data_IF_371442336885
#
_entry.id   IF_371442336885
#
_cell.length_a   1.000
_cell.length_b   1.000
_cell.length_c   1.000
_cell.angle_alpha   90.00
_cell.angle_beta   90.00
_cell.angle_gamma   90.00
#
_symmetry.space_group_name_H-M   'P 1'
#
loop_
_entity.id
_entity.type
_entity.pdbx_description
1 polymer ?
#
# COMPACT_ATOMS: atom_id res chain seq x y z
N UNK A 1 -5.88 -26.68 -20.76
CA UNK A 1 -4.86 -25.18 -21.12
C UNK A 1 -6.53 -24.14 -20.57
N UNK A 2 -7.38 -24.02 -22.20
CA UNK A 2 -8.48 -22.97 -22.05
C UNK A 2 -9.79 -22.95 -21.54
N UNK A 3 -10.19 -23.68 -20.53
CA UNK A 3 -11.30 -24.10 -19.67
C UNK A 3 -10.61 -24.33 -17.97
N UNK A 4 -9.29 -24.32 -18.30
CA UNK A 4 -8.86 -23.68 -16.66
C UNK A 4 -8.52 -22.61 -16.61
N UNK A 5 -7.88 -21.94 -17.34
CA UNK A 5 -7.54 -20.55 -17.70
C UNK A 5 -8.52 -19.58 -17.61
N UNK A 6 -9.98 -19.74 -18.54
CA UNK A 6 -10.98 -19.25 -18.03
C UNK A 6 -11.65 -18.85 -17.26
N UNK A 7 -11.76 -20.41 -16.56
CA UNK A 7 -12.17 -20.84 -15.08
C UNK A 7 -11.62 -19.40 -14.11
N UNK A 8 -10.01 -19.60 -14.28
CA UNK A 8 -9.44 -19.14 -12.58
C UNK A 8 -9.32 -17.33 -13.13
N UNK A 9 -9.29 -16.63 -14.44
CA UNK A 9 -9.54 -15.74 -14.93
C UNK A 9 -10.83 -15.27 -14.33
N UNK A 10 -12.17 -16.03 -14.97
CA UNK A 10 -13.46 -15.35 -14.23
C UNK A 10 -13.06 -15.97 -12.65
N UNK A 11 -13.07 -16.51 -11.92
CA UNK A 11 -12.59 -15.97 -10.60
C UNK A 11 -11.76 -14.88 -10.19
N UNK A 12 -10.63 -14.74 -10.69
CA UNK A 12 -10.17 -13.28 -10.64
C UNK A 12 -11.12 -12.11 -10.79
N UNK A 13 -11.44 -11.82 -11.90
CA UNK A 13 -12.49 -10.67 -12.01
C UNK A 13 -13.62 -11.11 -11.13
N UNK A 14 -14.12 -12.05 -11.04
CA UNK A 14 -15.26 -11.66 -9.78
C UNK A 14 -14.63 -11.43 -8.72
N UNK A 15 -13.51 -11.55 -8.32
CA UNK A 15 -13.20 -12.09 -6.50
C UNK A 15 -13.19 -10.03 -6.59
N UNK A 16 -12.12 -8.90 -7.35
CA UNK A 16 -12.16 -7.84 -7.47
C UNK A 16 -13.96 -6.74 -7.03
N UNK A 17 -14.67 -7.59 -8.15
CA UNK A 17 -16.14 -7.07 -7.94
C UNK A 17 -17.05 -7.72 -6.73
N UNK A 18 -15.95 -8.91 -6.18
CA UNK A 18 -17.49 -8.94 -4.55
C UNK A 18 -16.50 -8.22 -3.91
N UNK A 19 -14.97 -7.97 -3.77
CA UNK A 19 -14.32 -7.18 -3.00
C UNK A 19 -15.06 -5.56 -2.67
N UNK A 20 -15.42 -4.64 -3.53
CA UNK A 20 -16.17 -3.82 -3.53
C UNK A 20 -17.77 -3.52 -3.52
N UNK A 21 -18.41 -4.98 -3.73
CA UNK A 21 -19.79 -5.18 -3.40
C UNK A 21 -19.82 -5.46 -1.54
N UNK A 22 -19.06 -6.50 -1.38
CA UNK A 22 -18.83 -6.26 0.28
C UNK A 22 -18.00 -4.84 1.02
N UNK A 23 -17.92 -3.95 0.55
CA UNK A 23 -17.58 -2.66 1.23
C UNK A 23 -18.82 -1.89 1.89
N UNK A 24 -20.31 -1.90 1.65
CA UNK A 24 -21.11 -1.46 2.57
C UNK A 24 -21.45 -2.38 3.36
N UNK A 25 -21.18 -3.53 3.45
CA UNK A 25 -21.91 -4.58 4.53
C UNK A 25 -20.46 -4.67 5.89
N UNK A 26 -19.21 -3.82 5.51
CA UNK A 26 -18.30 -3.75 6.42
C UNK A 26 -18.57 -2.58 7.18
N UNK A 27 -17.94 -3.20 8.88
CA UNK A 27 -17.98 -2.07 9.16
C UNK A 27 -16.26 -1.06 9.08
N UNK A 28 -16.25 -0.44 9.76
CA UNK A 28 -14.88 0.42 9.73
C UNK A 28 -14.15 -0.08 9.90
N UNK A 29 -14.00 -0.61 11.23
CA UNK A 29 -13.15 -1.47 11.91
C UNK A 29 -12.21 -3.03 11.55
N UNK A 30 -13.99 -3.40 10.99
CA UNK A 30 -13.46 -5.00 10.13
C UNK A 30 -12.60 -4.82 8.91
N UNK A 31 -13.20 -3.56 8.36
CA UNK A 31 -12.61 -3.24 7.08
C UNK A 31 -11.20 -2.58 7.11
N UNK A 32 -10.41 -1.95 7.80
CA UNK A 32 -9.50 -1.66 8.55
C UNK A 32 -8.21 -3.02 8.56
N UNK A 33 -8.80 -4.21 9.44
CA UNK A 33 -8.08 -4.99 9.89
C UNK A 33 -8.11 -6.20 8.83
N UNK A 34 -9.33 -6.28 7.83
CA UNK A 34 -9.09 -6.83 6.53
C UNK A 34 -8.02 -6.35 5.59
N UNK A 35 -8.10 -5.17 5.01
CA UNK A 35 -7.14 -4.50 4.09
C UNK A 35 -5.77 -4.59 4.61
N UNK A 36 -5.44 -4.36 5.68
CA UNK A 36 -4.18 -4.62 6.10
C UNK A 36 -3.51 -6.11 6.07
N UNK A 37 -4.81 -6.82 6.50
CA UNK A 37 -4.14 -8.53 6.29
C UNK A 37 -4.20 -9.12 4.74
N UNK A 38 -5.28 -8.69 3.92
CA UNK A 38 -4.88 -8.81 2.57
C UNK A 38 -3.64 -7.73 2.00
N UNK A 39 -3.73 -6.73 1.99
CA UNK A 39 -2.49 -6.19 1.35
C UNK A 39 -0.96 -6.96 1.46
N UNK A 40 -0.94 -7.62 3.35
CA UNK A 40 0.35 -8.21 3.55
C UNK A 40 0.30 -9.50 3.03
N UNK A 41 -1.01 -10.20 2.68
CA UNK A 41 -1.33 -11.36 1.87
C UNK A 41 -0.79 -11.49 0.16
N UNK A 42 -1.09 -10.42 -0.21
CA UNK A 42 -0.67 -9.34 -1.92
C UNK A 42 0.75 -9.47 -1.88
N UNK A 43 2.20 -8.78 -0.88
CA UNK A 43 2.68 -8.62 -0.85
C UNK A 43 3.93 -10.24 -0.54
N UNK A 44 2.91 -11.06 0.13
CA UNK A 44 3.72 -12.12 0.28
C UNK A 44 3.41 -13.17 -1.35
N UNK A 45 2.34 -13.09 -1.96
CA UNK A 45 1.95 -14.25 -2.41
C UNK A 45 2.49 -13.51 -3.54
N UNK A 46 3.24 -12.15 -4.29
CA UNK A 46 3.03 -11.73 -5.32
C UNK A 46 5.04 -11.97 -5.58
N UNK A 47 5.75 -11.38 -4.53
CA UNK A 47 7.34 -11.79 -4.35
C UNK A 47 7.13 -13.61 -4.22
N UNK A 48 6.27 -14.16 -3.22
CA UNK A 48 6.45 -15.69 -3.78
C UNK A 48 6.00 -15.94 -5.40
N UNK A 49 5.57 -15.37 -5.72
CA UNK A 49 5.27 -16.31 -7.33
C UNK A 49 6.16 -15.53 -7.88
N UNK A 50 6.75 -14.19 -8.10
CA UNK A 50 8.08 -14.03 -8.41
C UNK A 50 9.43 -14.70 -7.92
N UNK A 51 9.81 -15.31 -7.33
CA UNK A 51 10.70 -15.50 -6.83
C UNK A 51 10.79 -17.28 -6.92
N UNK A 52 9.50 -17.75 -6.69
CA UNK A 52 9.35 -19.37 -6.81
C UNK A 52 8.96 -20.30 -8.06
N UNK A 53 8.09 -19.30 -8.47
CA UNK A 53 7.67 -19.85 -9.77
C UNK A 53 8.44 -19.09 -11.02
N UNK A 54 7.73 -17.47 -11.13
CA UNK A 54 8.03 -17.06 -12.73
C UNK A 54 9.58 -16.95 -12.92
N UNK A 55 10.49 -16.67 -12.18
CA UNK A 55 11.67 -15.88 -12.21
C UNK A 55 12.66 -17.52 -12.27
N UNK A 56 11.95 -18.94 -11.50
CA UNK A 56 13.10 -20.19 -11.69
C UNK A 56 12.29 -20.47 -12.96
N UNK A 57 11.28 -20.16 -13.78
CA UNK A 57 10.41 -20.84 -14.81
C UNK A 57 11.13 -19.90 -16.24
N UNK A 58 11.68 -18.81 -16.37
CA UNK A 58 12.25 -17.64 -17.03
C UNK A 58 13.31 -17.76 -17.24
N UNK A 59 14.38 -18.62 -16.23
CA UNK A 59 15.50 -19.17 -16.62
C UNK A 59 15.82 -20.37 -16.58
N UNK A 60 14.76 -21.59 -16.79
CA UNK A 60 14.24 -23.17 -16.84
C UNK A 60 15.08 -23.39 -15.72
N UNK A 61 15.27 -23.30 -14.24
CA UNK A 61 15.45 -23.55 -13.52
C UNK A 61 15.10 -24.81 -12.53
N UNK A 62 13.30 -24.96 -13.14
CA UNK A 62 12.01 -25.70 -12.38
C UNK A 62 12.70 -26.85 -13.23
N UNK A 63 13.34 -27.20 -14.21
CA UNK A 63 13.14 -28.55 -14.83
C UNK A 63 14.14 -29.59 -14.63
N UNK A 64 15.07 -29.01 -13.74
CA UNK A 64 15.90 -30.12 -12.97
C UNK A 64 15.95 -30.85 -11.69
N UNK A 65 14.67 -30.94 -11.03
CA UNK A 65 14.38 -31.61 -9.82
C UNK A 65 15.15 -31.29 -8.59
N UNK A 66 16.38 -30.06 -9.13
CA UNK A 66 17.02 -29.76 -8.21
C UNK A 66 16.48 -28.79 -6.97
N UNK A 67 15.96 -28.69 -5.86
CA UNK A 67 15.47 -28.16 -4.93
C UNK A 67 15.81 -27.00 -4.24
N UNK A 68 17.38 -26.94 -4.76
CA UNK A 68 18.70 -25.97 -4.52
C UNK A 68 18.16 -24.70 -4.60
N UNK A 69 17.44 -24.20 -5.80
CA UNK A 69 17.26 -23.08 -6.35
C UNK A 69 15.80 -22.58 -5.40
N UNK A 70 14.85 -23.06 -4.76
CA UNK A 70 14.03 -22.55 -3.83
C UNK A 70 14.99 -22.17 -2.33
N UNK A 71 15.64 -22.95 -2.41
CA UNK A 71 16.76 -22.41 -0.50
C UNK A 71 17.09 -21.17 -1.01
N UNK A 72 17.87 -21.13 -2.42
CA UNK A 72 18.52 -19.79 -3.13
C UNK A 72 16.74 -18.39 -3.06
N UNK A 73 16.04 -18.76 -3.03
CA UNK A 73 15.33 -18.32 -3.53
C UNK A 73 14.32 -18.13 -2.11
N UNK A 74 14.80 -18.35 -1.59
CA UNK A 74 13.90 -18.15 0.41
C UNK A 74 15.01 -17.38 1.09
N UNK A 75 16.57 -17.36 0.80
CA UNK A 75 17.42 -16.24 0.91
C UNK A 75 17.41 -14.87 0.28
N UNK A 76 16.97 -14.78 -1.00
CA UNK A 76 16.56 -13.83 -1.68
C UNK A 76 14.72 -13.10 -0.46
N UNK A 77 14.02 -13.79 -0.48
CA UNK A 77 13.02 -13.19 0.19
C UNK A 77 13.66 -13.17 1.82
N UNK A 78 14.24 -13.38 2.24
CA UNK A 78 14.83 -13.22 3.76
C UNK A 78 15.88 -11.65 3.30
N UNK A 79 16.38 -11.51 2.36
CA UNK A 79 16.80 -10.08 2.33
C UNK A 79 15.70 -9.35 2.31
N UNK A 80 14.85 -9.10 1.23
CA UNK A 80 14.05 -8.49 1.31
C UNK A 80 12.81 -8.15 2.71
N UNK A 81 12.92 -9.41 3.30
CA UNK A 81 11.92 -9.19 4.68
C UNK A 81 13.07 -8.67 5.74
N UNK A 82 13.94 -9.18 5.81
CA UNK A 82 14.76 -8.89 6.15
C UNK A 82 15.10 -6.55 6.32
N UNK A 83 14.87 -6.20 5.27
CA UNK A 83 15.19 -5.01 5.11
C UNK A 83 13.73 -3.98 5.59
N UNK A 84 12.73 -4.80 4.84
CA UNK A 84 10.94 -4.41 5.56
C UNK A 84 11.02 -4.13 6.92
N UNK A 85 12.04 -5.72 7.85
CA UNK A 85 11.69 -5.45 9.25
C UNK A 85 12.68 -3.88 9.95
N UNK A 86 13.71 -3.72 8.65
CA UNK A 86 15.25 -2.93 9.15
C UNK A 86 14.37 -1.63 9.51
N UNK A 87 13.43 -1.04 8.44
CA UNK A 87 12.24 -0.10 7.94
C UNK A 87 11.18 -0.05 9.58
N UNK A 88 10.49 -0.97 9.77
CA UNK A 88 9.55 -1.07 10.73
C UNK A 88 10.11 -0.73 11.67
N UNK A 89 11.31 -1.62 12.19
CA UNK A 89 12.17 -1.29 13.78
C UNK A 89 12.94 0.38 13.42
N UNK A 90 13.31 0.85 12.29
CA UNK A 90 13.60 2.14 12.55
C UNK A 90 12.21 3.25 12.57
N UNK A 91 11.15 2.75 11.98
CA UNK A 91 9.91 3.98 12.43
C UNK A 91 9.37 3.70 13.98
N UNK A 92 9.30 2.79 14.37
CA UNK A 92 9.16 2.32 15.86
C UNK A 92 10.22 3.13 16.84
N UNK A 93 11.11 3.03 16.11
CA UNK A 93 12.09 3.44 17.82
C UNK A 93 12.38 5.11 17.47
N UNK A 94 12.23 5.42 16.20
CA UNK A 94 12.10 6.95 15.67
C UNK A 94 10.78 7.64 16.90
N UNK A 95 9.63 7.14 16.64
CA UNK A 95 8.42 7.63 17.48
C UNK A 95 7.86 6.95 18.80
N UNK A 96 9.14 6.09 19.05
CA UNK A 96 9.10 6.00 20.36
C UNK A 96 10.27 6.26 21.48
N UNK A 97 11.49 7.18 20.72
CA UNK A 97 11.76 8.24 20.97
C UNK A 97 11.23 9.74 21.28
N UNK A 98 10.44 10.05 19.97
CA UNK A 98 10.16 11.35 19.97
C UNK A 98 8.66 11.43 21.31
N UNK A 99 7.88 10.36 21.45
CA UNK A 99 7.08 9.98 22.66
C UNK A 99 8.12 10.24 23.99
N UNK A 100 9.40 9.49 24.12
CA UNK A 100 9.88 9.39 25.60
C UNK A 100 10.00 11.56 25.48
N UNK A 101 11.02 12.20 24.43
CA UNK A 101 10.97 13.18 24.54
C UNK A 101 10.18 14.41 25.01
N UNK A 102 8.58 13.97 24.32
CA UNK A 102 7.40 14.90 24.98
C UNK A 102 6.98 14.61 26.46
N UNK A 103 7.46 13.35 26.65
CA UNK A 103 6.57 13.04 28.36
C UNK A 103 7.91 13.72 28.91
N UNK A 104 9.39 13.17 29.01
CA UNK A 104 10.37 14.18 29.61
C UNK A 104 9.75 15.49 29.70
N UNK A 105 9.71 16.46 28.68
CA UNK A 105 9.72 17.72 29.14
C UNK A 105 7.87 18.23 29.30
N UNK A 106 7.29 17.30 29.85
CA UNK A 106 6.04 17.50 30.56
C UNK A 106 5.83 17.10 31.96
N UNK A 107 6.94 16.90 32.73
CA UNK A 107 7.34 16.57 34.42
C UNK A 107 7.89 18.55 34.31
N UNK A 108 6.58 18.79 35.38
CA UNK A 108 7.24 20.05 35.70
C UNK A 108 8.15 20.36 37.28
N UNK A 109 9.26 20.45 36.70
CA UNK A 109 10.50 20.38 37.81
C UNK A 109 10.07 21.97 38.89
N UNK A 110 9.40 20.30 39.78
CA UNK A 110 9.10 20.52 41.25
C UNK A 110 10.66 20.59 42.67
N UNK A 111 11.20 21.53 42.36
CA UNK A 111 12.47 22.19 42.39
C UNK A 111 11.84 23.33 43.68
N UNK A 112 12.19 22.80 44.89
CA UNK A 112 11.82 24.03 45.79
C UNK A 112 12.08 25.25 45.96
N UNK A 113 11.45 26.58 46.12
CA UNK A 113 12.12 27.97 45.81
C UNK A 113 10.76 28.79 46.87
N UNK A 114 11.32 29.44 47.37
CA UNK A 114 10.81 30.41 48.80
C UNK A 114 9.47 31.10 48.82
N UNK A 115 8.84 30.95 49.98
CA UNK A 115 7.68 32.02 50.05
C UNK A 115 7.33 33.04 50.05
N UNK A 116 7.48 33.87 48.82
CA UNK A 116 6.98 35.11 48.25
C UNK A 116 5.37 34.98 48.25
N UNK A 117 4.57 36.19 48.57
CA UNK A 117 2.89 36.06 48.27
C UNK A 117 2.59 37.09 47.10
N UNK A 118 1.90 37.01 46.44
CA UNK A 118 0.69 37.93 45.42
C UNK A 118 1.00 38.07 43.97
N UNK A 119 0.76 37.95 43.11
CA UNK A 119 -0.23 38.64 41.82
C UNK A 119 -0.80 37.36 40.86
N UNK A 120 -2.07 37.78 40.44
CA UNK A 120 -2.88 37.40 39.92
C UNK A 120 -2.13 37.36 38.23
N UNK A 121 -2.33 35.78 37.66
CA UNK A 121 -2.09 35.62 36.63
C UNK A 121 -4.17 35.00 35.83
N UNK A 122 -4.43 35.49 34.58
CA UNK A 122 -5.40 34.67 34.12
C UNK A 122 -5.35 33.34 33.66
N UNK A 123 -6.33 32.52 33.93
CA UNK A 123 -6.59 31.24 33.14
C UNK A 123 -7.31 31.46 31.66
N UNK A 124 -6.58 30.94 30.99
CA UNK A 124 -7.11 30.61 29.73
C UNK A 124 -6.97 28.86 29.10
N UNK A 125 -8.50 28.12 29.55
CA UNK A 125 -8.96 26.75 29.32
C UNK A 125 -9.05 27.12 27.89
N UNK A 126 -8.47 25.77 27.58
CA UNK A 126 -9.13 25.59 25.98
C UNK A 126 -9.15 24.17 25.93
N UNK A 127 -10.80 24.31 26.04
CA UNK A 127 -11.67 23.17 25.69
C UNK A 127 -11.52 22.79 24.16
N UNK A 128 -11.42 21.34 23.55
CA UNK A 128 -11.65 20.98 22.57
C UNK A 128 -13.00 21.26 22.24
N UNK A 129 -13.81 21.14 21.51
CA UNK A 129 -15.06 21.54 21.26
C UNK A 129 -15.78 20.67 19.81
N UNK A 130 -15.91 19.08 19.79
CA UNK A 130 -16.19 18.43 18.84
C UNK A 130 -17.07 19.19 17.92
N UNK A 131 -17.25 19.02 17.03
CA UNK A 131 -18.14 19.49 15.55
C UNK A 131 -18.62 18.79 14.78
N UNK A 132 -19.79 18.29 15.13
CA UNK A 132 -20.89 17.25 14.26
C UNK A 132 -21.58 17.97 13.43
N UNK A 133 -22.38 17.62 12.36
CA UNK A 133 -22.62 17.70 11.27
C UNK A 133 -23.71 18.80 11.10
N UNK A 134 -23.98 19.63 9.61
CA UNK A 134 -25.00 20.24 9.09
C UNK A 134 -25.01 22.01 9.47
N UNK A 135 -25.73 22.20 8.28
CA UNK A 135 -26.37 23.92 7.52
C UNK A 135 -27.61 23.63 7.77
N UNK A 136 -28.13 25.30 7.41
CA UNK A 136 -27.75 26.27 6.60
C UNK A 136 -28.39 27.85 7.45
N UNK A 137 -27.86 28.77 7.03
CA UNK A 137 -28.61 30.08 6.66
C UNK A 137 -28.47 30.92 8.50
N UNK A 138 -28.39 32.34 8.30
CA UNK A 138 -27.92 33.61 7.73
C UNK A 138 -28.77 34.26 7.67
N UNK A 139 -28.21 35.28 8.23
CA UNK A 139 -28.93 36.68 8.40
C UNK A 139 -27.47 37.30 9.68
N UNK A 140 -27.45 39.14 8.63
CA UNK A 140 -26.21 39.22 8.97
C UNK A 140 -26.98 40.52 9.98
N UNK A 141 -26.47 41.38 10.69
CA UNK A 141 -26.51 42.87 10.90
C UNK A 141 -25.65 43.24 11.69
N UNK A 142 -25.56 44.90 11.70
CA UNK A 142 -24.60 45.94 12.76
C UNK A 142 -23.27 45.70 13.63
N UNK A 143 -22.35 46.03 13.45
CA UNK A 143 -22.04 47.30 12.95
C UNK A 143 -21.73 48.31 14.54
N UNK A 144 -20.73 49.34 14.63
CA UNK A 144 -20.31 50.82 15.62
C UNK A 144 -19.97 49.63 16.83
N UNK A 145 -19.01 50.48 17.47
CA UNK A 145 -18.48 51.74 17.25
C UNK A 145 -17.46 51.76 18.85
N UNK A 146 -16.09 52.77 18.78
CA UNK A 146 -15.43 53.43 17.97
C UNK A 146 -13.87 53.77 18.92
N UNK A 147 -12.69 53.91 17.93
CA UNK A 147 -11.71 54.29 18.35
C UNK A 147 -10.94 53.27 19.36
N UNK A 148 -9.73 53.60 19.88
CA UNK A 148 -8.26 54.92 19.72
C UNK A 148 -7.22 54.23 19.28
N UNK A 149 -6.39 55.12 18.14
CA UNK A 149 -4.85 55.15 18.75
C UNK A 149 -4.31 56.20 19.25
N UNK A 150 -3.00 55.86 19.91
CA UNK A 150 -1.63 57.21 19.69
C UNK A 150 -0.82 56.48 19.09
N UNK A 151 0.48 56.73 18.90
CA UNK A 151 1.59 56.30 18.09
C UNK A 151 3.02 57.00 19.01
N UNK A 152 3.81 55.84 19.44
CA UNK A 152 5.62 56.49 18.88
C UNK A 152 6.31 56.07 19.94
N UNK A 153 7.68 56.23 19.73
CA UNK A 153 8.69 56.60 20.13
C UNK A 153 9.58 55.09 20.65
N UNK A 154 10.40 54.64 19.62
CA UNK A 154 11.94 54.23 19.91
C UNK A 154 12.63 54.41 21.17
N UNK A 155 13.46 53.42 22.00
CA UNK A 155 14.40 53.85 22.54
C UNK A 155 15.56 52.41 21.84
N UNK A 156 17.13 53.47 21.35
CA UNK A 156 18.01 52.64 21.26
C UNK A 156 18.95 52.34 22.76
N UNK A 157 19.74 50.96 23.02
CA UNK A 157 20.26 51.18 24.07
C UNK A 157 21.06 49.62 23.51
N UNK A 158 22.56 50.02 22.98
CA UNK A 158 23.89 49.89 22.99
C UNK A 158 24.28 49.40 23.84
N UNK A 159 25.06 47.85 24.70
CA UNK A 159 25.84 47.65 25.77
C UNK A 159 26.51 46.49 25.47
N UNK A 160 27.74 46.28 24.55
CA UNK A 160 28.56 45.41 24.57
C UNK A 160 28.99 44.37 25.71
N UNK A 161 28.65 43.14 25.94
CA UNK A 161 29.56 42.66 26.87
C UNK A 161 30.12 41.44 26.47
N UNK A 162 30.94 41.01 25.88
CA UNK A 162 31.67 39.77 25.27
C UNK A 162 31.72 38.48 26.34
N UNK A 163 31.37 37.36 27.15
CA UNK A 163 31.57 36.13 27.29
C UNK A 163 29.64 35.72 27.76
N UNK A 164 29.72 34.38 27.38
CA UNK A 164 30.26 33.02 27.21
C UNK A 164 30.23 32.19 26.16
N UNK A 165 31.01 31.85 25.16
CA UNK A 165 30.49 30.90 24.17
C UNK A 165 30.32 28.96 24.20
N UNK A 166 29.66 28.52 24.55
CA UNK A 166 29.13 27.32 23.92
C UNK A 166 27.82 26.91 23.54
N UNK A 167 27.01 27.40 24.10
CA UNK A 167 25.39 26.44 24.49
C UNK A 167 24.41 26.79 23.41
N UNK A 168 24.39 27.66 22.92
CA UNK A 168 23.41 28.25 21.64
C UNK A 168 23.47 27.55 20.18
N UNK A 169 24.32 26.41 20.12
CA UNK A 169 24.44 26.15 18.96
C UNK A 169 23.89 24.64 17.75
N UNK A 170 23.45 24.11 19.04
CA UNK A 170 22.68 22.88 18.87
C UNK A 170 21.84 22.78 18.98
N UNK A 171 21.09 24.01 19.93
CA UNK A 171 19.61 24.22 19.60
C UNK A 171 19.17 24.86 18.15
N UNK A 172 19.48 25.24 18.17
CA UNK A 172 19.58 25.92 16.01
C UNK A 172 19.79 24.82 14.96
N UNK A 173 20.67 24.19 14.83
CA UNK A 173 20.55 22.55 14.36
C UNK A 173 19.51 21.55 14.55
N UNK A 174 19.07 21.40 15.96
CA UNK A 174 18.45 20.31 16.17
C UNK A 174 16.78 20.72 15.44
N UNK A 175 16.62 21.86 15.21
CA UNK A 175 15.23 22.47 15.06
C UNK A 175 15.49 22.81 13.13
N UNK A 176 16.44 23.00 12.73
CA UNK A 176 16.57 23.11 11.49
C UNK A 176 16.33 21.25 10.43
N UNK A 177 17.36 20.73 11.22
CA UNK A 177 17.55 19.02 10.84
C UNK A 177 15.94 18.55 11.53
N UNK A 178 15.12 18.76 11.90
CA UNK A 178 13.49 19.03 12.38
C UNK A 178 12.80 19.44 11.04
N UNK A 179 12.91 20.49 10.49
CA UNK A 179 12.42 20.75 9.70
C UNK A 179 12.29 20.18 8.49
N UNK A 180 13.74 19.92 8.02
CA UNK A 180 14.55 19.70 7.34
C UNK A 180 13.94 17.72 6.77
N UNK A 181 14.52 16.81 7.83
CA UNK A 181 13.87 15.96 8.09
C UNK A 181 11.77 15.53 7.88
N UNK A 182 11.32 16.42 8.28
CA UNK A 182 10.20 16.38 8.20
C UNK A 182 9.49 16.81 6.78
N UNK A 183 10.21 18.22 6.22
CA UNK A 183 10.23 18.33 4.18
C UNK A 183 10.54 16.73 3.48
N UNK A 184 11.94 16.44 4.28
CA UNK A 184 11.89 14.73 3.16
C UNK A 184 10.95 13.93 3.52
N UNK A 185 10.50 13.98 4.07
CA UNK A 185 9.62 12.79 4.74
C UNK A 185 8.46 13.29 3.94
N UNK A 186 7.69 14.88 3.85
CA UNK A 186 6.69 15.24 3.30
C UNK A 186 6.99 15.37 1.53
N UNK A 187 8.29 14.90 1.44
CA UNK A 187 8.62 14.89 -0.15
C UNK A 187 8.95 13.34 -0.40
N UNK A 188 9.16 12.28 0.63
CA UNK A 188 8.67 11.02 0.06
C UNK A 188 7.59 10.59 0.11
N UNK A 189 6.86 10.69 0.82
CA UNK A 189 5.36 10.42 1.15
C UNK A 189 4.47 11.52 -0.33
N UNK A 190 5.26 12.30 -0.96
CA UNK A 190 5.01 13.14 -2.29
C UNK A 190 4.84 12.24 -3.73
N UNK A 191 5.37 11.11 -3.71
CA UNK A 191 5.69 10.03 -4.59
C UNK A 191 4.99 8.98 -5.48
N UNK A 192 4.15 8.37 -3.78
CA UNK A 192 3.57 6.53 -4.47
C UNK A 192 1.47 6.71 -3.57
N UNK A 193 1.78 8.04 -3.09
CA UNK A 193 0.23 7.62 -2.73
C UNK A 193 -0.19 9.35 -2.87
N UNK A 194 -1.57 9.98 -3.95
CA UNK A 194 -1.99 11.05 -4.05
C UNK A 194 -3.35 11.24 -2.79
N UNK A 195 -2.74 11.15 -1.24
CA UNK A 195 -4.11 11.80 -0.80
C UNK A 195 -4.16 13.47 -0.94
N UNK A 196 -5.47 14.00 -1.18
CA UNK A 196 -6.13 15.29 -1.91
C UNK A 196 -5.54 16.48 0.00
N UNK A 197 -4.80 16.79 -0.73
CA UNK A 197 -4.31 18.35 0.33
C UNK A 197 -4.87 19.57 -0.25
N UNK A 198 -6.02 19.31 1.18
CA UNK A 198 -6.36 21.02 0.85
C UNK A 198 -5.03 21.84 1.34
N UNK A 199 -4.23 22.14 0.72
CA UNK A 199 -3.29 23.44 1.08
C UNK A 199 -3.82 25.05 0.46
N UNK A 200 -3.80 25.96 1.20
CA UNK A 200 -3.97 27.50 0.68
C UNK A 200 -2.60 27.99 -0.39
N UNK A 201 -3.26 27.70 -1.36
CA UNK A 201 -3.30 27.87 -2.98
C UNK A 201 -4.16 28.39 -3.72
N UNK A 202 -4.38 28.96 -4.38
CA UNK A 202 -5.85 29.93 -4.88
C UNK A 202 -5.45 28.73 -6.43
N UNK A 203 -5.57 27.50 -6.57
CA UNK A 203 -6.19 26.75 -8.00
C UNK A 203 -7.48 27.36 -7.84
N UNK A 204 -7.99 27.04 -9.08
CA UNK A 204 -9.23 27.75 -9.53
C UNK A 204 -10.26 25.85 -9.00
N UNK A 205 -11.18 25.98 -8.64
CA UNK A 205 -12.51 24.70 -8.68
C UNK A 205 -12.07 24.22 -10.31
N UNK A 206 -11.94 24.47 -11.13
CA UNK A 206 -12.29 23.89 -13.17
C UNK A 206 -10.66 23.00 -12.75
N UNK A 207 -8.97 23.57 -12.24
CA UNK A 207 -8.43 22.91 -11.69
C UNK A 207 -8.03 21.99 -10.85
N UNK A 208 -8.51 22.14 -10.19
CA UNK A 208 -8.50 20.43 -8.88
C UNK A 208 -9.36 19.66 -9.62
N UNK A 209 -10.67 19.85 -10.07
CA UNK A 209 -11.28 18.83 -10.75
C UNK A 209 -10.55 18.30 -11.88
N UNK A 210 -10.27 18.84 -12.53
CA UNK A 210 -9.39 18.64 -13.86
C UNK A 210 -7.95 17.52 -13.27
N UNK A 211 -7.40 18.02 -12.21
CA UNK A 211 -6.27 16.99 -11.95
C UNK A 211 -6.84 16.09 -11.05
N UNK A 212 -7.86 16.27 -10.36
CA UNK A 212 -8.69 14.80 -9.81
C UNK A 212 -9.02 13.46 -10.57
N UNK A 213 -9.48 14.34 -11.74
CA UNK A 213 -9.93 13.34 -13.18
C UNK A 213 -8.98 12.42 -13.93
N UNK A 214 -7.49 13.14 -14.14
CA UNK A 214 -6.38 13.01 -14.79
C UNK A 214 -6.19 11.79 -13.68
N UNK A 215 -5.73 11.88 -12.47
CA UNK A 215 -5.41 10.58 -11.56
C UNK A 215 -6.66 9.42 -11.72
N UNK A 216 -7.43 9.70 -11.64
CA UNK A 216 -8.78 8.43 -12.23
C UNK A 216 -8.60 8.12 -13.13
N UNK A 217 -8.28 8.39 -13.91
CA UNK A 217 -8.17 8.04 -15.67
C UNK A 217 -6.39 7.48 -15.41
N UNK A 218 -5.65 8.02 -14.93
CA UNK A 218 -4.26 6.56 -14.83
C UNK A 218 -4.43 5.65 -13.69
N UNK A 219 -5.00 5.59 -12.76
CA UNK A 219 -5.63 4.68 -12.10
C UNK A 219 -6.20 3.49 -13.32
N UNK A 220 -7.81 3.60 -14.09
CA UNK A 220 -7.98 2.91 -15.06
C UNK A 220 -7.35 2.64 -15.83
N UNK A 221 -6.25 2.64 -16.31
CA UNK A 221 -5.09 2.67 -17.43
C UNK A 221 -4.59 1.47 -17.00
N UNK A 222 -3.77 2.02 -15.56
CA UNK A 222 -3.10 1.20 -15.37
C UNK A 222 -3.15 0.16 -14.69
N UNK A 223 -4.54 0.00 -14.22
CA UNK A 223 -5.26 -1.09 -13.65
C UNK A 223 -5.64 -2.41 -14.63
N UNK A 224 -5.94 -1.55 -16.25
CA UNK A 224 -6.08 -2.49 -17.22
C UNK A 224 -5.20 -2.67 -18.01
N UNK A 225 -3.57 -2.47 -17.78
CA UNK A 225 -2.30 -2.88 -17.93
C UNK A 225 -2.22 -3.86 -16.86
N UNK A 226 -2.57 -4.09 -15.93
CA UNK A 226 -1.90 -5.29 -14.93
C UNK A 226 -2.54 -6.12 -15.40
N UNK A 227 -4.05 -6.25 -15.10
CA UNK A 227 -5.40 -7.12 -15.37
C UNK A 227 -4.81 -8.10 -16.83
N UNK A 228 -4.46 -7.44 -17.85
CA UNK A 228 -4.18 -7.45 -19.48
C UNK A 228 -2.59 -8.59 -19.28
N UNK A 229 -1.42 -7.91 -18.50
CA UNK A 229 -0.47 -8.97 -17.98
C UNK A 229 -0.65 -10.42 -17.14
N UNK A 230 -1.34 -10.47 -16.33
CA UNK A 230 -1.85 -10.97 -15.29
C UNK A 230 -2.58 -12.36 -16.20
N UNK A 231 -3.46 -11.98 -17.45
CA UNK A 231 -4.10 -12.27 -17.87
C UNK A 231 -3.22 -13.26 -19.07
N UNK A 232 -2.16 -12.73 -19.69
CA UNK A 232 -1.14 -13.39 -20.32
C UNK A 232 -0.21 -14.20 -19.20
N UNK A 233 0.07 -13.78 -18.27
CA UNK A 233 0.79 -14.51 -17.23
C UNK A 233 0.59 -16.03 -17.20
N UNK A 234 -1.50 -15.73 -16.48
CA UNK A 234 -2.17 -17.16 -16.30
C UNK A 234 -2.44 -18.27 -17.67
N UNK A 235 -2.27 -17.33 -18.37
CA UNK A 235 -2.50 -18.42 -20.17
C UNK A 235 -0.85 -18.96 -20.40
N UNK A 236 -0.17 -18.57 -20.01
CA UNK A 236 1.05 -19.16 -20.59
C UNK A 236 1.33 -19.76 -19.43
N UNK A 237 1.27 -19.90 -17.96
CA UNK A 237 1.58 -20.52 -16.65
C UNK A 237 0.55 -21.77 -17.21
N UNK A 238 -0.63 -21.91 -17.48
CA UNK A 238 -1.51 -22.98 -17.49
C UNK A 238 -1.16 -23.86 -18.79
N UNK A 239 -0.39 -23.27 -19.69
CA UNK A 239 -0.05 -23.77 -21.43
C UNK A 239 1.41 -24.57 -21.18
N UNK A 240 2.12 -24.64 -19.54
CA UNK A 240 3.24 -25.16 -19.34
C UNK A 240 2.78 -26.19 -18.29
N UNK A 241 1.65 -26.06 -16.82
CA UNK A 241 1.52 -27.13 -16.45
C UNK A 241 0.26 -26.22 -15.61
N UNK A 242 -0.71 -27.31 -15.01
CA UNK A 242 -1.77 -27.20 -14.28
C UNK A 242 -1.77 -26.83 -13.00
N UNK A 243 -0.97 -27.03 -12.40
CA UNK A 243 -0.39 -26.22 -11.00
C UNK A 243 0.14 -25.08 -11.61
N UNK A 244 1.20 -24.68 -12.07
CA UNK A 244 1.58 -23.37 -12.06
C UNK A 244 0.64 -22.56 -12.73
N UNK A 245 -0.26 -22.80 -13.78
CA UNK A 245 -1.07 -22.14 -13.62
C UNK A 245 -2.09 -21.67 -12.35
N UNK A 246 -2.52 -22.43 -11.42
CA UNK A 246 -3.00 -22.81 -10.14
C UNK A 246 -2.72 -21.80 -9.08
N UNK A 247 -1.46 -21.84 -9.11
CA UNK A 247 -0.07 -20.99 -8.55
C UNK A 247 -0.22 -19.36 -8.41
N UNK A 248 -0.10 -19.05 -10.01
CA UNK A 248 -0.25 -18.08 -10.51
C UNK A 248 -1.37 -17.36 -10.40
N UNK A 249 -2.92 -18.12 -10.43
CA UNK A 249 -3.99 -17.18 -10.28
C UNK A 249 -4.25 -17.19 -9.11
N UNK A 250 -3.54 -18.18 -7.88
CA UNK A 250 -3.78 -18.01 -6.58
C UNK A 250 -3.07 -16.51 -6.08
N UNK A 251 -1.64 -16.36 -6.71
CA UNK A 251 -1.33 -14.67 -6.67
C UNK A 251 -2.07 -13.76 -6.49
N UNK A 252 -2.31 -13.86 -8.12
CA UNK A 252 -3.29 -12.74 -8.73
C UNK A 252 -4.70 -12.58 -7.96
N UNK A 253 -5.26 -13.57 -7.42
CA UNK A 253 -6.24 -13.58 -6.49
C UNK A 253 -6.12 -12.70 -5.47
N UNK A 254 -4.70 -12.83 -4.74
CA UNK A 254 -4.33 -11.96 -3.71
C UNK A 254 -4.33 -11.14 -3.39
N UNK A 255 -3.49 -10.60 -4.74
CA UNK A 255 -3.72 -9.04 -5.17
C UNK A 255 -5.12 -8.11 -5.03
N UNK A 256 -5.17 -8.89 -6.45
CA UNK A 256 -6.44 -8.04 -7.10
C UNK A 256 -7.38 -7.73 -5.70
N UNK A 257 -7.75 -8.46 -4.89
CA UNK A 257 -8.63 -8.21 -3.51
C UNK A 257 -8.29 -6.92 -2.98
N UNK A 258 -7.43 -6.18 -2.31
CA UNK A 258 -6.95 -5.79 -1.42
C UNK A 258 -6.86 -3.79 -3.21
N UNK A 259 -5.94 -4.46 -4.39
CA UNK A 259 -5.80 -3.71 -5.16
C UNK A 259 -6.84 -2.87 -5.28
N UNK A 260 -7.97 -3.48 -6.38
CA UNK A 260 -9.32 -2.85 -6.76
C UNK A 260 -9.95 -2.88 -5.31
N UNK A 261 -9.86 -2.59 -4.07
CA UNK A 261 -10.63 -2.30 -3.04
C UNK A 261 -10.31 -0.18 -3.00
N UNK A 262 -8.76 -0.72 -2.89
CA UNK A 262 -7.82 0.77 -2.91
C UNK A 262 -8.46 1.65 -3.86
N UNK A 263 -8.22 1.38 -5.35
CA UNK A 263 -8.36 2.32 -6.44
C UNK A 263 -9.96 2.58 -6.48
N UNK A 264 -10.67 1.63 -6.34
CA UNK A 264 -12.19 1.91 -6.18
C UNK A 264 -12.52 3.18 -4.85
N UNK A 265 -11.95 3.42 -3.95
CA UNK A 265 -11.56 4.28 -3.17
C UNK A 265 -11.23 5.36 -3.69
N UNK A 266 -10.03 5.42 -4.33
CA UNK A 266 -9.71 6.82 -5.35
C UNK A 266 -10.75 7.40 -6.12
N UNK A 267 -11.22 6.81 -7.11
CA UNK A 267 -12.56 6.76 -7.78
C UNK A 267 -13.20 7.27 -7.11
N UNK A 268 -14.14 6.92 -6.26
CA UNK A 268 -15.19 7.60 -5.41
C UNK A 268 -14.59 9.15 -5.09
N UNK A 269 -14.00 9.06 -4.33
CA UNK A 269 -12.90 10.06 -3.78
C UNK A 269 -12.20 11.39 -5.35
N UNK A 270 -12.97 10.72 -6.20
CA UNK A 270 -12.50 11.61 -7.73
C UNK A 270 -13.68 12.13 -8.41
N UNK A 271 -14.86 11.87 -7.59
CA UNK A 271 -15.83 12.36 -8.03
C UNK A 271 -16.84 11.31 -8.83
N UNK A 272 -16.63 10.38 -9.31
CA UNK A 272 -17.33 9.17 -10.08
C UNK A 272 -18.27 8.41 -9.14
N UNK A 273 -19.36 8.16 -9.76
CA UNK A 273 -20.32 7.41 -9.06
C UNK A 273 -19.91 6.40 -8.79
N UNK A 274 -20.71 5.40 -7.67
CA UNK A 274 -20.56 3.95 -7.51
C UNK A 274 -20.42 3.27 -9.00
N UNK A 275 -21.53 3.40 -9.38
CA UNK A 275 -22.27 2.98 -10.85
C UNK A 275 -20.75 2.59 -12.22
N UNK A 276 -20.26 4.24 -11.87
CA UNK A 276 -19.55 4.66 -13.08
C UNK A 276 -18.00 4.20 -12.94
N UNK A 277 -17.49 3.98 -11.52
CA UNK A 277 -16.44 3.55 -10.74
C UNK A 277 -16.46 1.90 -10.90
N UNK A 278 -17.60 0.80 -10.58
CA UNK A 278 -17.68 -0.37 -11.06
C UNK A 278 -17.94 -0.72 -12.23
N UNK A 279 -18.33 0.07 -13.04
CA UNK A 279 -18.54 0.35 -14.42
C UNK A 279 -16.94 -0.12 -15.32
N UNK A 280 -16.09 0.82 -14.58
CA UNK A 280 -14.19 1.20 -15.40
C UNK A 280 -13.61 0.13 -14.86
N UNK A 281 -13.71 -0.51 -13.73
CA UNK A 281 -13.21 -1.93 -13.44
C UNK A 281 -13.40 -2.89 -13.94
N UNK A 282 -14.57 -2.65 -14.00
CA UNK A 282 -15.17 -4.02 -14.88
C UNK A 282 -14.74 -4.11 -16.35
N UNK A 283 -14.49 -3.21 -16.77
CA UNK A 283 -13.85 -2.96 -18.50
C UNK A 283 -12.46 -3.31 -18.11
N UNK A 284 -11.72 -2.72 -17.50
CA UNK A 284 -10.50 -2.86 -16.81
C UNK A 284 -10.06 -4.77 -16.84
N UNK A 285 -10.78 -5.29 -15.75
CA UNK A 285 -11.10 -6.72 -15.75
C UNK A 285 -11.44 -7.67 -16.40
N UNK A 286 -11.72 -7.16 -17.74
CA UNK A 286 -12.09 -7.88 -19.13
C UNK A 286 -10.65 -7.98 -19.59
N UNK A 287 -9.98 -6.83 -19.50
CA UNK A 287 -8.73 -6.84 -20.61
C UNK A 287 -7.73 -8.45 -20.10
N UNK A 288 -8.24 -8.40 -18.91
CA UNK A 288 -7.33 -10.23 -18.30
C UNK A 288 -7.92 -11.29 -19.10
N UNK A 289 -9.00 -11.33 -19.99
CA UNK A 289 -9.55 -12.48 -20.65
C UNK A 289 -8.42 -12.26 -21.92
N UNK A 290 -8.22 -10.91 -22.47
CA UNK A 290 -7.83 -10.84 -23.79
C UNK A 290 -6.22 -11.20 -23.59
N UNK A 291 -5.71 -10.90 -22.45
CA UNK A 291 -4.40 -11.01 -21.47
C UNK A 291 -3.95 -12.60 -21.83
N UNK A 292 -5.14 -13.51 -21.07
CA UNK A 292 -5.49 -14.60 -20.95
C UNK A 292 -5.26 -15.52 -22.87
N UNK A 293 -6.07 -15.21 -23.57
CA UNK A 293 -5.63 -15.24 -25.03
C UNK A 293 -4.80 -15.15 -25.44
N UNK A 294 -3.81 -14.12 -25.56
CA UNK A 294 -2.56 -14.07 -25.74
C UNK A 294 -1.82 -15.01 -25.53
N UNK A 295 -1.83 -14.86 -23.77
CA UNK A 295 -0.49 -15.78 -23.07
C UNK A 295 -0.72 -17.40 -23.49
N UNK A 296 -1.92 -17.80 -23.76
CA UNK A 296 -1.84 -18.96 -24.29
C UNK A 296 -1.18 -19.58 -25.38
N UNK A 297 -1.46 -18.29 -26.51
CA UNK A 297 -1.14 -18.45 -27.86
C UNK A 297 0.70 -18.18 -27.85
N UNK A 298 1.22 -17.67 -26.47
CA UNK A 298 2.26 -17.26 -26.47
C UNK A 298 3.18 -18.72 -25.55
N UNK A 299 1.82 -19.51 -24.86
CA UNK A 299 2.60 -20.30 -24.49
C UNK A 299 2.93 -21.73 -25.25
N UNK A 300 1.78 -21.82 -25.96
CA UNK A 300 2.27 -22.62 -27.29
C UNK A 300 3.42 -22.73 -27.99
N UNK A 301 4.19 -21.89 -27.60
CA UNK A 301 5.07 -21.20 -28.80
C UNK A 301 6.72 -21.69 -27.70
N UNK A 302 7.37 -22.65 -27.80
CA UNK A 302 8.07 -23.38 -27.39
C UNK A 302 9.22 -22.50 -26.27
N UNK A 303 9.75 -21.07 -27.65
CA UNK A 303 10.63 -20.09 -27.34
C UNK A 303 10.28 -18.86 -26.43
N UNK A 304 8.90 -18.76 -26.55
CA UNK A 304 8.15 -17.42 -25.71
C UNK A 304 7.70 -18.07 -24.38
N UNK A 305 7.34 -18.45 -23.87
CA UNK A 305 6.51 -18.48 -22.55
C UNK A 305 7.67 -18.01 -21.45
N UNK A 306 9.06 -18.40 -21.26
CA UNK A 306 10.29 -18.07 -20.71
C UNK A 306 10.05 -16.32 -20.40
N UNK A 307 10.09 -15.92 -21.31
CA UNK A 307 9.98 -13.96 -21.57
C UNK A 307 8.76 -13.64 -21.21
N UNK A 308 7.74 -14.34 -21.13
CA UNK A 308 6.19 -13.98 -20.51
C UNK A 308 6.61 -14.03 -19.33
N UNK A 309 7.32 -15.03 -18.65
CA UNK A 309 7.32 -15.29 -17.03
C UNK A 309 8.54 -14.19 -16.50
N UNK A 310 9.63 -13.76 -17.18
CA UNK A 310 10.57 -12.75 -16.68
C UNK A 310 10.20 -11.20 -16.92
N UNK A 311 9.05 -11.23 -17.83
CA UNK A 311 8.12 -9.81 -17.66
C UNK A 311 6.83 -9.47 -16.50
N UNK A 312 6.31 -10.83 -16.67
CA UNK A 312 5.50 -10.82 -15.31
C UNK A 312 6.62 -10.92 -13.77
N UNK A 313 7.25 -11.81 -13.35
CA UNK A 313 8.36 -12.45 -12.39
C UNK A 313 8.68 -10.29 -12.05
N UNK A 314 9.37 -9.55 -13.13
CA UNK A 314 9.70 -8.46 -12.70
C UNK A 314 8.27 -7.36 -12.64
N UNK A 315 7.27 -7.55 -13.49
CA UNK A 315 6.26 -6.89 -12.61
C UNK A 315 5.69 -7.02 -11.09
N UNK A 316 5.29 -8.55 -10.83
CA UNK A 316 5.13 -8.60 -9.54
C UNK A 316 5.51 -8.08 -8.58
N UNK A 317 6.96 -8.51 -8.73
CA UNK A 317 8.35 -7.42 -7.72
C UNK A 317 7.71 -5.85 -7.85
N UNK A 318 7.70 -5.31 -8.60
CA UNK A 318 7.26 -3.88 -8.80
C UNK A 318 5.98 -3.64 -8.15
N UNK A 319 4.77 -4.33 -8.61
CA UNK A 319 3.76 -4.20 -7.20
C UNK A 319 3.78 -4.46 -5.83
N UNK A 320 4.24 -5.76 -5.50
CA UNK A 320 4.74 -6.02 -4.37
C UNK A 320 5.52 -5.06 -3.35
N UNK A 321 6.64 -4.56 -3.97
CA UNK A 321 7.62 -3.87 -3.64
C UNK A 321 7.70 -2.58 -3.28
N UNK A 322 7.03 -1.94 -4.13
CA UNK A 322 6.60 0.00 -4.85
C UNK A 322 5.60 0.22 -4.55
N UNK A 323 4.42 -0.46 -4.61
CA UNK A 323 2.98 -0.25 -4.09
C UNK A 323 1.99 -0.89 -3.48
N UNK A 324 1.87 -1.73 -3.22
CA UNK A 324 1.54 -2.47 -2.13
C UNK A 324 2.09 -2.65 -0.77
N UNK A 325 3.53 -2.50 -0.76
CA UNK A 325 4.19 -2.19 0.13
C UNK A 325 4.25 -0.42 0.59
N UNK A 326 3.65 0.15 -0.62
CA UNK A 326 3.58 1.65 0.14
C UNK A 326 2.21 2.06 1.13
N UNK A 327 1.17 1.01 1.16
CA UNK A 327 -0.22 1.03 1.45
C UNK A 327 -0.10 0.12 3.18
N UNK A 328 0.67 -0.76 2.48
CA UNK A 328 1.53 -1.40 4.59
C UNK A 328 2.24 -0.44 5.41
N UNK A 329 2.93 0.67 4.53
CA UNK A 329 3.87 1.60 4.88
C UNK A 329 2.29 2.59 5.41
N UNK A 330 1.77 2.98 4.63
CA UNK A 330 0.27 3.90 5.31
C UNK A 330 -0.17 3.27 5.91
N UNK A 331 -1.01 2.39 6.56
CA UNK A 331 -1.63 1.92 7.18
C UNK A 331 -1.25 1.45 8.28
N UNK A 332 0.25 1.34 8.63
CA UNK A 332 1.17 1.44 9.81
C UNK A 332 1.47 3.08 10.38
N UNK A 333 1.60 3.59 9.11
CA UNK A 333 1.25 5.22 10.17
C UNK A 333 -0.02 5.62 10.62
N UNK A 334 -0.73 5.19 9.87
CA UNK A 334 -2.08 5.53 10.50
C UNK A 334 -2.10 4.87 11.66
N UNK A 335 -1.95 3.66 12.05
CA UNK A 335 -1.70 3.31 13.64
C UNK A 335 -0.90 3.88 14.30
N UNK A 336 0.45 4.12 13.96
CA UNK A 336 1.31 5.37 14.98
C UNK A 336 0.32 6.17 15.49
N UNK A 337 -0.45 7.05 14.59
CA UNK A 337 -0.85 7.92 15.74
C UNK A 337 -2.25 7.92 16.54
N UNK A 338 -2.85 6.32 16.24
CA UNK A 338 -3.64 5.87 17.66
C UNK A 338 -2.69 5.24 18.17
N UNK A 339 -1.66 4.63 18.64
CA UNK A 339 -1.19 4.47 19.64
C UNK A 339 -0.49 3.30 19.72
N UNK A 340 0.66 2.68 20.47
CA UNK A 340 1.88 1.42 20.27
C UNK A 340 0.77 0.28 20.44
N UNK A 341 -0.42 0.26 20.62
CA UNK A 341 -1.20 -1.12 20.95
C UNK A 341 -1.87 -1.33 19.42
N UNK A 342 -2.04 -0.44 18.90
CA UNK A 342 -2.83 -0.63 17.06
C UNK A 342 -1.73 -0.36 16.46
N UNK A 343 -0.42 -0.09 16.68
CA UNK A 343 0.95 0.24 15.46
C UNK A 343 1.27 -1.42 15.69
N UNK A 344 1.46 -2.41 16.87
CA UNK A 344 1.54 -3.63 17.24
C UNK A 344 0.27 -4.56 16.22
N UNK A 345 -0.38 -4.19 16.72
CA UNK A 345 -1.73 -4.87 15.88
C UNK A 345 -1.64 -5.08 14.36
N UNK A 346 -1.43 -3.84 13.73
CA UNK A 346 -1.40 -4.01 12.22
C UNK A 346 -0.35 -4.27 12.14
N UNK A 347 1.16 -4.57 12.68
CA UNK A 347 2.23 -4.80 12.22
C UNK A 347 2.47 -6.65 12.14
N UNK A 348 1.54 -6.97 13.11
CA UNK A 348 0.50 -8.26 13.45
C UNK A 348 0.37 -8.72 12.38
N UNK A 349 -0.52 -7.86 11.98
CA UNK A 349 -1.50 -8.03 10.89
C UNK A 349 -0.89 -7.99 9.56
N UNK A 350 0.00 -7.35 9.11
CA UNK A 350 0.82 -7.45 7.81
C UNK A 350 1.62 -8.35 7.97
N UNK A 351 2.33 -9.10 8.85
CA UNK A 351 3.93 -9.92 8.70
C UNK A 351 2.67 -11.25 8.75
N UNK A 352 1.28 -11.57 9.49
CA UNK A 352 0.70 -12.66 9.38
C UNK A 352 0.68 -12.85 7.91
N UNK A 353 -0.04 -11.94 7.01
CA UNK A 353 -0.08 -11.72 5.73
C UNK A 353 0.79 -12.13 4.79
N UNK A 354 2.13 -11.89 5.05
CA UNK A 354 3.02 -11.63 4.35
C UNK A 354 3.77 -13.33 4.41
N UNK A 355 4.13 -13.50 5.55
CA UNK A 355 4.06 -15.08 5.39
C UNK A 355 3.21 -16.16 5.29
N UNK A 356 1.64 -15.87 5.28
CA UNK A 356 1.14 -16.72 4.72
C UNK A 356 0.85 -16.36 3.35
N UNK A 357 1.05 -15.76 2.90
CA UNK A 357 1.01 -16.01 0.95
C UNK A 357 2.19 -16.28 0.85
N UNK A 358 4.01 -16.03 1.39
CA UNK A 358 4.85 -16.44 0.91
C UNK A 358 5.19 -17.72 1.34
N UNK A 359 4.68 -18.49 2.56
CA UNK A 359 4.13 -19.61 2.78
C UNK A 359 3.69 -20.59 1.70
N UNK A 360 2.38 -20.14 1.21
CA UNK A 360 1.56 -20.56 0.08
C UNK A 360 1.75 -20.98 -0.90
N UNK A 361 2.93 -19.82 -1.38
CA UNK A 361 3.32 -19.90 -2.64
C UNK A 361 5.29 -20.68 -2.78
N UNK A 362 5.28 -20.51 -1.46
CA UNK A 362 6.41 -22.14 -1.14
C UNK A 362 5.77 -23.68 -1.10
N UNK A 363 4.91 -23.40 -0.36
CA UNK A 363 4.12 -24.72 -0.30
C UNK A 363 4.38 -25.19 -1.64
N UNK A 364 3.37 -24.73 -2.60
CA UNK A 364 2.90 -24.41 -4.05
C UNK A 364 4.00 -25.28 -4.93
N UNK A 365 5.56 -24.48 -4.97
CA UNK A 365 6.40 -24.83 -5.80
C UNK A 365 7.23 -26.11 -5.05
N UNK A 366 7.45 -25.95 -3.53
CA UNK A 366 7.93 -27.33 -3.48
C UNK A 366 7.22 -28.48 -3.11
N UNK A 367 6.17 -28.32 -2.91
CA UNK A 367 4.87 -29.91 -3.45
C UNK A 367 4.86 -30.07 -4.40
N UNK A 368 4.45 -29.19 -5.54
CA UNK A 368 3.72 -29.61 -6.92
C UNK A 368 4.15 -30.94 -7.67
N UNK A 369 5.43 -31.22 -7.82
CA UNK A 369 5.43 -32.59 -8.10
C UNK A 369 5.06 -33.63 -7.50
N UNK A 370 4.35 -33.36 -6.29
CA UNK A 370 3.64 -34.39 -5.47
C UNK A 370 2.31 -33.78 -5.67
N UNK A 371 1.50 -33.11 -6.27
CA UNK A 371 -0.17 -32.81 -6.37
C UNK A 371 -0.48 -33.12 -7.92
N UNK A 372 -0.50 -34.38 -7.66
CA UNK A 372 -1.05 -35.23 -9.26
C UNK A 372 -2.68 -34.75 -9.53
N UNK A 373 -2.27 -33.70 -10.51
CA UNK A 373 -3.74 -33.27 -11.18
C UNK A 373 -3.64 -33.84 -12.87
N UNK A 374 -3.71 -35.55 -13.04
CA UNK A 374 -3.60 -35.90 -14.31
C UNK A 374 -4.73 -36.63 -13.97
N UNK A 375 -5.49 -37.12 -13.13
CA UNK A 375 -6.74 -37.29 -13.13
C UNK A 375 -7.88 -36.04 -13.40
N UNK A 376 -7.24 -34.53 -13.60
CA UNK A 376 -8.54 -34.11 -14.17
C UNK A 376 -7.80 -33.02 -15.87
N UNK A 377 -7.01 -33.83 -16.01
CA UNK A 377 -6.56 -33.48 -17.48
C UNK A 377 -6.97 -34.40 -18.52
N UNK A 378 -7.53 -33.89 -19.98
CA UNK A 378 -8.41 -34.90 -20.47
C UNK A 378 -6.88 -36.17 -21.14
N UNK A 379 -7.18 -37.50 -21.00
CA UNK A 379 -6.29 -38.54 -21.51
C UNK A 379 -5.52 -37.86 -22.34
N UNK A 380 -3.93 -37.41 -22.79
CA UNK A 380 -3.11 -37.31 -23.70
C UNK A 380 -3.75 -38.76 -25.23
N UNK A 381 -3.71 -37.91 -26.55
CA UNK A 381 -3.83 -38.94 -27.97
C UNK A 381 -3.25 -39.61 -27.64
N UNK A 382 -1.51 -40.22 -27.10
CA UNK A 382 -1.06 -40.91 -26.83
C UNK A 382 -1.52 -41.99 -26.08
N UNK A 383 -2.46 -41.96 -25.18
CA UNK A 383 -2.85 -42.64 -24.14
C UNK A 383 -4.35 -43.63 -24.49
N UNK A 384 -4.87 -43.56 -25.74
CA UNK A 384 -6.22 -43.83 -26.44
C UNK A 384 -5.41 -45.05 -26.99
N UNK A 385 -5.63 -46.33 -26.56
CA UNK A 385 -5.19 -47.61 -27.34
C UNK A 385 -5.88 -47.34 -28.93
N UNK A 386 -5.29 -47.47 -29.90
CA UNK A 386 -5.40 -47.95 -30.78
C UNK A 386 -6.34 -49.39 -31.27
N UNK A 387 -7.92 -49.40 -31.29
CA UNK A 387 -8.36 -50.12 -31.51
C UNK A 387 -8.68 -50.37 -33.10
N UNK A 388 -7.46 -50.97 -33.42
CA UNK A 388 -7.31 -51.76 -34.84
C UNK A 388 -8.78 -52.81 -34.89
N UNK A 389 -9.83 -52.19 -36.10
CA UNK A 389 -10.85 -52.81 -36.13
C UNK A 389 -10.93 -53.66 -37.81
#
# INVERSE_FOLDING_TARGET
VWGFGLLFVTIVSFCSLIGVAILPLLTRSTYDVMLTLFEGLAVGSLVGSAIFHLIPQAFNLSSGGSQVYLWKALIIFGGIYLFFWSERIMKMVVEFRRKRKLHVQSIPSCTSAELEPHRHMPHKQVYFKDFDYDKPNGVMKSSDSLTHIPETSSHENVCDNETDKSMDKELTDSRSESMVLESIARERSRSNSFSLRAGHSHTSPGEQRAEIATVAWMIIFGDGLHNFIDGITIGAAFSQSILEGISISVAVICEEFPHELGDFAVLIASGMTMREALGYNFVSACTCYLGLAFGILLGDLADAAPYVFALAGGMFLYIALVDMMGELTAALDRAQLQGMSQTLKVLLLQNLGILLGVFTLLFLAKYGDKINFEGLAPPKQSDIPFTES
#
